data_IF_734092553072
#
_entry.id   IF_734092553072
#
_cell.length_a   1.000
_cell.length_b   1.000
_cell.length_c   1.000
_cell.angle_alpha   90.00
_cell.angle_beta   90.00
_cell.angle_gamma   90.00
#
_symmetry.space_group_name_H-M   'P 1'
#
loop_
_entity.id
_entity.type
_entity.pdbx_description
1 polymer ?
#
# COMPACT_ATOMS: atom_id res chain seq x y z
N UNK A 1 -9.42 -20.18 -1.64
CA UNK A 1 -10.28 -20.21 -3.48
C UNK A 1 -9.31 -18.87 -3.72
N UNK A 2 -8.77 -18.54 -4.62
CA UNK A 2 -7.92 -17.31 -4.64
C UNK A 2 -9.05 -15.95 -5.30
N UNK A 3 -9.05 -15.35 -3.69
CA UNK A 3 -9.35 -13.55 -3.49
C UNK A 3 -9.07 -12.77 -4.25
N UNK A 4 -9.70 -11.79 -4.48
CA UNK A 4 -8.85 -10.70 -5.97
C UNK A 4 -8.72 -9.73 -4.41
N UNK A 5 -7.73 -9.54 -4.43
CA UNK A 5 -7.61 -8.05 -3.49
C UNK A 5 -6.97 -6.85 -3.83
N UNK A 6 -7.47 -5.35 -4.16
CA UNK A 6 -6.80 -4.20 -4.19
C UNK A 6 -6.66 -3.43 -3.24
N UNK A 7 -4.93 -2.85 -3.73
CA UNK A 7 -4.07 -1.83 -2.71
C UNK A 7 -4.32 -0.82 -3.58
N UNK A 8 -4.38 0.37 -2.49
CA UNK A 8 -3.89 1.84 -2.87
C UNK A 8 -3.24 2.82 -2.41
N UNK A 9 -2.51 3.13 -2.62
CA UNK A 9 -1.50 4.50 -1.87
C UNK A 9 -1.76 5.79 -2.47
N UNK A 10 -2.08 6.49 -1.68
CA UNK A 10 -2.29 8.12 -2.42
C UNK A 10 -1.05 9.25 -1.35
N UNK A 11 -0.40 10.03 -1.83
CA UNK A 11 0.11 10.99 -1.08
C UNK A 11 -0.80 12.24 -0.79
N UNK A 12 -1.21 12.40 0.92
CA UNK A 12 -1.89 13.57 1.15
C UNK A 12 -1.22 14.67 1.24
N UNK A 13 -0.32 14.63 2.00
CA UNK A 13 0.12 16.07 1.88
C UNK A 13 1.92 15.54 2.17
N UNK A 14 2.65 16.89 1.92
CA UNK A 14 4.45 16.65 1.45
C UNK A 14 4.84 15.92 0.60
N UNK A 15 5.55 15.60 -0.16
CA UNK A 15 6.16 15.44 -1.57
C UNK A 15 6.50 13.91 -0.99
N UNK A 16 6.03 12.81 -1.89
CA UNK A 16 6.58 11.29 -1.68
C UNK A 16 7.18 11.45 -3.07
N UNK A 17 7.99 10.98 -3.21
CA UNK A 17 8.71 10.74 -4.21
C UNK A 17 8.61 9.45 -5.12
N UNK A 18 8.16 8.10 -3.91
CA UNK A 18 7.95 6.99 -5.00
C UNK A 18 7.05 6.12 -3.67
N UNK A 19 5.81 5.37 -4.34
CA UNK A 19 4.77 3.93 -3.53
C UNK A 19 6.28 2.65 -4.07
N UNK A 20 6.35 2.00 -3.19
CA UNK A 20 6.20 0.54 -3.49
C UNK A 20 5.40 -0.24 -2.52
N UNK A 21 4.59 -0.91 -3.25
CA UNK A 21 3.64 -2.24 -2.52
C UNK A 21 4.32 -3.63 -3.08
N UNK A 22 4.73 -4.53 -2.00
CA UNK A 22 4.71 -5.81 -2.21
C UNK A 22 3.64 -7.10 -1.69
N UNK A 23 2.88 -8.01 -2.36
CA UNK A 23 2.11 -8.65 -2.19
C UNK A 23 2.84 -10.38 -2.47
N UNK A 24 3.17 -11.21 -1.19
CA UNK A 24 3.85 -12.20 -0.95
C UNK A 24 5.22 -12.21 -1.70
N UNK A 25 6.03 -11.12 -0.88
CA UNK A 25 7.67 -10.70 -1.70
C UNK A 25 7.51 -10.42 -3.40
N UNK A 26 6.67 -10.22 -3.86
CA UNK A 26 6.24 -9.86 -5.40
C UNK A 26 6.37 -8.23 -5.41
N UNK A 27 7.07 -7.89 -5.75
CA UNK A 27 6.44 -6.08 -6.12
C UNK A 27 5.85 -5.69 -7.14
N UNK A 28 4.30 -5.25 -6.63
CA UNK A 28 2.96 -5.17 -7.39
C UNK A 28 2.91 -3.42 -7.33
N UNK A 29 3.24 -2.76 -7.07
CA UNK A 29 3.08 -1.18 -7.32
C UNK A 29 4.39 -0.88 -7.21
N UNK A 30 4.96 0.20 -8.54
CA UNK A 30 6.21 0.97 -8.65
C UNK A 30 5.54 2.36 -9.14
N UNK A 31 5.54 3.46 -8.52
CA UNK A 31 4.94 4.00 -8.79
C UNK A 31 5.72 5.82 -8.67
N UNK A 32 5.58 6.51 -8.72
CA UNK A 32 5.67 7.85 -8.25
C UNK A 32 4.60 8.41 -7.10
N UNK A 33 5.14 9.70 -6.39
CA UNK A 33 4.17 9.92 -5.25
C UNK A 33 3.04 10.87 -5.85
N UNK A 34 3.19 11.48 -7.12
CA UNK A 34 2.67 12.54 -7.79
C UNK A 34 0.51 12.18 -7.92
N UNK A 35 0.76 11.08 -8.32
CA UNK A 35 -0.67 10.79 -8.33
C UNK A 35 -1.07 9.15 -7.67
N UNK A 36 -2.49 8.58 -7.68
CA UNK A 36 -2.71 7.26 -6.40
C UNK A 36 -2.32 6.31 -7.20
N UNK A 37 -1.62 5.38 -6.61
CA UNK A 37 -0.89 4.03 -7.60
C UNK A 37 -2.44 3.20 -6.36
N UNK A 38 -2.17 2.08 -7.69
CA UNK A 38 -3.00 1.01 -7.28
C UNK A 38 -2.79 -0.40 -7.91
N UNK A 39 -3.34 -1.37 -7.74
CA UNK A 39 -2.42 -2.81 -7.72
C UNK A 39 -4.39 -3.54 -7.33
N UNK A 40 -4.56 -4.36 -8.24
CA UNK A 40 -5.52 -5.32 -7.93
C UNK A 40 -4.84 -6.67 -8.79
N UNK A 41 -5.20 -7.81 -7.90
CA UNK A 41 -4.78 -9.20 -8.44
C UNK A 41 -5.81 -10.35 -7.27
N UNK A 42 -5.53 -11.69 -7.54
CA UNK A 42 -5.72 -12.41 -6.86
C UNK A 42 -4.68 -13.21 -6.17
N UNK A 43 -4.86 -13.23 -4.50
CA UNK A 43 -4.29 -13.84 -3.63
C UNK A 43 -4.55 -15.08 -3.18
N UNK A 44 -4.08 -16.11 -2.68
CA UNK A 44 -4.52 -16.84 -1.67
C UNK A 44 -5.22 -16.96 -0.70
N UNK A 45 -5.96 -17.62 -0.49
CA UNK A 45 -6.99 -17.55 0.72
C UNK A 45 -6.47 -18.03 1.86
N UNK A 46 -5.29 -18.16 2.39
CA UNK A 46 -4.92 -18.66 3.63
C UNK A 46 -3.85 -17.93 4.13
N UNK A 47 -3.22 -17.01 3.61
CA UNK A 47 -2.78 -16.01 4.10
C UNK A 47 -2.21 -15.12 3.02
N UNK A 48 -2.01 -13.66 2.86
CA UNK A 48 -1.59 -12.95 2.15
C UNK A 48 -0.45 -12.06 2.95
N UNK A 49 0.68 -11.37 2.47
CA UNK A 49 1.51 -11.06 3.19
C UNK A 49 1.80 -9.28 2.05
N UNK A 50 1.39 -8.18 2.65
CA UNK A 50 1.75 -6.90 2.33
C UNK A 50 2.50 -6.08 2.60
N UNK A 51 3.83 -5.68 2.00
CA UNK A 51 4.53 -5.21 2.85
C UNK A 51 4.73 -3.48 1.32
N UNK A 52 4.21 -2.08 2.36
CA UNK A 52 4.36 -0.82 1.86
C UNK A 52 5.75 -0.84 2.29
N UNK A 53 6.03 0.12 1.30
CA UNK A 53 7.68 1.16 1.34
C UNK A 53 6.98 2.63 0.68
N UNK A 54 7.34 3.84 1.34
CA UNK A 54 7.07 4.98 1.16
C UNK A 54 8.42 5.82 0.83
N UNK A 55 9.19 6.87 -0.08
CA UNK A 55 9.78 7.49 0.24
C UNK A 55 9.60 8.77 -0.73
N UNK A 56 9.84 9.80 0.40
CA UNK A 56 9.43 10.98 0.51
C UNK A 56 10.55 12.13 0.52
N UNK A 57 10.14 13.48 0.16
CA UNK A 57 11.21 14.55 0.84
C UNK A 57 10.72 15.13 2.24
N UNK A 58 11.91 14.74 3.43
CA UNK A 58 11.33 15.16 4.43
C UNK A 58 9.96 14.37 5.00
N UNK A 59 9.57 15.12 5.47
CA UNK A 59 8.27 14.50 6.50
C UNK A 59 6.63 14.88 5.20
N UNK A 60 6.07 13.37 5.07
CA UNK A 60 4.95 13.67 4.16
C UNK A 60 4.33 12.47 4.61
N UNK A 61 2.60 12.61 4.01
CA UNK A 61 2.07 12.05 4.94
C UNK A 61 1.00 11.19 3.73
N UNK A 62 0.30 9.77 3.94
CA UNK A 62 0.32 9.03 2.48
C UNK A 62 -0.91 8.10 3.40
N UNK A 63 -1.88 7.75 2.68
CA UNK A 63 -3.18 6.90 2.89
C UNK A 63 -2.77 5.55 2.21
N UNK A 64 -3.02 4.62 2.58
CA UNK A 64 -2.48 3.08 2.44
C UNK A 64 -4.29 2.46 2.61
N UNK A 65 -5.36 2.27 1.49
CA UNK A 65 -6.19 1.30 1.11
C UNK A 65 -6.11 0.00 0.79
N UNK A 66 -6.72 -1.00 1.03
CA UNK A 66 -7.35 -2.38 1.19
C UNK A 66 -8.18 -2.35 0.92
N UNK A 67 -8.80 -3.05 0.17
CA UNK A 67 -10.48 -3.65 -0.19
C UNK A 67 -10.06 -5.66 -0.81
N UNK A 68 -10.94 -5.97 0.08
CA UNK A 68 -11.26 -7.95 0.07
C UNK A 68 -12.49 -7.75 -0.16
N UNK A 69 -12.92 -7.93 -1.04
CA UNK A 69 -15.00 -8.01 -1.30
C UNK A 69 -15.02 -9.24 -0.39
N UNK A 70 -16.44 -9.38 0.36
CA UNK A 70 -16.56 -10.49 0.70
C UNK A 70 -15.78 -11.25 2.19
N UNK A 71 -14.77 -10.77 2.34
CA UNK A 71 -14.67 -11.25 3.35
C UNK A 71 -13.98 -9.66 5.01
N UNK A 72 -14.05 -8.40 4.46
CA UNK A 72 -13.92 -7.78 5.60
C UNK A 72 -13.77 -6.30 4.67
N UNK A 73 -14.93 -5.38 6.25
CA UNK A 73 -14.81 -3.72 5.38
C UNK A 73 -13.34 -3.09 4.83
N UNK A 74 -13.17 -1.99 3.81
CA UNK A 74 -12.67 -1.29 3.17
C UNK A 74 -11.40 -0.88 4.51
N UNK A 75 -10.14 -1.65 4.67
CA UNK A 75 -9.29 -0.92 5.85
C UNK A 75 -8.37 0.13 4.80
N UNK A 76 -8.51 1.44 5.76
CA UNK A 76 -7.78 2.26 5.19
C UNK A 76 -6.79 3.13 5.93
N UNK A 77 -5.65 3.04 6.68
CA UNK A 77 -4.54 3.52 6.96
C UNK A 77 -3.78 5.25 6.50
N UNK A 78 -4.07 5.58 7.76
CA UNK A 78 -2.96 7.34 7.19
C UNK A 78 -1.91 7.00 7.69
N UNK A 79 -0.72 7.76 6.98
CA UNK A 79 0.64 7.16 8.11
C UNK A 79 1.26 8.34 7.69
N UNK A 80 2.33 9.00 8.50
CA UNK A 80 3.44 9.67 7.88
C UNK A 80 5.17 9.00 7.93
N UNK A 81 5.73 9.61 6.87
CA UNK A 81 7.34 8.84 6.75
C UNK A 81 7.67 9.80 8.11
N UNK A 82 8.77 8.84 8.33
CA UNK A 82 9.73 9.37 9.33
C UNK A 82 11.27 9.64 8.31
N UNK A 83 11.61 10.85 8.64
CA UNK A 83 12.79 11.50 7.80
C UNK A 83 13.01 11.25 6.39
N UNK A 84 11.53 10.85 5.27
CA UNK A 84 11.64 10.90 4.55
C UNK A 84 11.23 9.60 4.28
N UNK A 85 10.70 8.09 4.73
CA UNK A 85 11.14 6.63 4.69
C UNK A 85 9.34 6.50 5.82
N UNK A 86 8.85 5.55 4.82
CA UNK A 86 7.78 5.16 5.58
C UNK A 86 7.73 3.75 5.15
N UNK A 87 7.70 2.51 5.99
CA UNK A 87 6.81 1.27 6.28
C UNK A 87 5.97 0.83 6.98
N UNK A 88 5.47 -0.43 5.72
CA UNK A 88 3.94 -0.52 6.85
C UNK A 88 3.98 -2.77 6.67
N UNK A 89 3.87 -2.95 7.29
CA UNK A 89 4.15 -4.72 7.08
C UNK A 89 2.25 -4.95 7.61
N UNK A 90 2.01 -6.25 7.22
CA UNK A 90 0.64 -6.70 7.62
C UNK A 90 0.64 -8.02 6.82
N UNK A 91 -0.40 -9.09 7.54
CA UNK A 91 -0.90 -9.85 7.41
C UNK A 91 -2.22 -10.24 7.05
N UNK A 92 -3.03 -10.67 5.77
CA UNK A 92 -4.54 -10.62 5.86
C UNK A 92 -4.86 -12.00 5.22
#
# INVERSE_FOLDING_TARGET
MARRLTLRLESLSGTVERFYAFVDGRKRIVADGIGPAHWAGDVDDEEARIKVRVFAVGRAKFRFSIDLPGTADDQRIELWTDRGYGELEMKI
#
